data_IF_872043219717
#
_entry.id   IF_872043219717
#
_cell.length_a   1.000
_cell.length_b   1.000
_cell.length_c   1.000
_cell.angle_alpha   90.00
_cell.angle_beta   90.00
_cell.angle_gamma   90.00
#
_symmetry.space_group_name_H-M   'P 1'
#
loop_
_entity.id
_entity.type
_entity.pdbx_description
1 polymer ?
#
# COMPACT_ATOMS: atom_id res chain seq x y z
N UNK A 1 24.50 15.19 -29.70
CA UNK A 1 24.73 13.78 -29.27
C UNK A 1 23.67 13.14 -29.09
N UNK A 2 22.94 12.22 -30.19
CA UNK A 2 21.44 11.85 -30.04
C UNK A 2 21.37 10.49 -29.92
N UNK A 3 22.30 9.35 -29.70
CA UNK A 3 22.56 8.13 -29.37
C UNK A 3 23.25 7.73 -27.94
N UNK A 4 23.29 6.64 -27.44
CA UNK A 4 23.88 6.14 -26.56
C UNK A 4 25.37 5.95 -27.02
N UNK A 5 25.41 5.08 -28.22
CA UNK A 5 26.86 4.17 -28.57
C UNK A 5 27.44 5.35 -28.63
N UNK A 6 27.61 6.68 -29.29
CA UNK A 6 28.26 7.87 -29.42
C UNK A 6 28.91 8.08 -28.09
N UNK A 7 28.00 8.12 -27.02
CA UNK A 7 27.95 8.66 -25.72
C UNK A 7 29.30 8.02 -24.80
N UNK A 8 28.94 6.45 -25.25
CA UNK A 8 30.15 5.75 -24.20
C UNK A 8 31.07 5.37 -25.08
N UNK A 9 31.36 5.81 -26.52
CA UNK A 9 32.56 6.05 -27.37
C UNK A 9 33.54 7.19 -27.06
N UNK A 10 32.63 8.13 -26.89
CA UNK A 10 32.86 9.65 -26.41
C UNK A 10 33.75 9.33 -24.90
N UNK A 11 32.83 9.20 -24.10
CA UNK A 11 33.25 8.86 -22.33
C UNK A 11 34.65 7.88 -22.72
N UNK A 12 34.55 7.09 -23.08
CA UNK A 12 36.16 5.86 -23.20
C UNK A 12 36.98 6.82 -23.77
N UNK A 13 37.21 7.07 -24.69
CA UNK A 13 37.49 8.02 -25.05
C UNK A 13 38.70 9.28 -24.42
N UNK A 14 37.58 10.03 -23.48
CA UNK A 14 37.85 11.28 -22.69
C UNK A 14 38.69 10.87 -21.56
N UNK A 15 38.38 9.71 -21.14
CA UNK A 15 39.49 8.36 -20.35
C UNK A 15 40.85 7.75 -21.06
N UNK A 16 40.78 7.84 -22.27
CA UNK A 16 41.72 7.81 -22.85
C UNK A 16 42.14 5.90 -22.95
N UNK A 17 41.12 5.20 -22.51
CA UNK A 17 40.87 4.19 -22.10
C UNK A 17 40.53 3.36 -23.71
N UNK A 18 41.50 1.93 -24.30
CA UNK A 18 41.30 1.11 -25.42
C UNK A 18 40.07 0.38 -24.51
N UNK A 19 39.24 -0.23 -25.89
CA UNK A 19 38.10 -0.95 -25.70
C UNK A 19 38.46 -2.18 -24.74
N UNK A 20 39.79 -2.80 -25.31
CA UNK A 20 40.14 -3.95 -24.75
C UNK A 20 40.34 -3.88 -23.00
N UNK A 21 40.41 -2.76 -22.45
CA UNK A 21 41.35 -2.03 -21.27
C UNK A 21 39.95 -2.26 -20.52
N UNK A 22 38.87 -1.34 -21.18
CA UNK A 22 37.80 -0.85 -20.93
C UNK A 22 36.72 -2.05 -20.52
N UNK A 23 36.84 -2.85 -21.45
CA UNK A 23 35.98 -4.48 -21.21
C UNK A 23 36.33 -5.01 -20.37
N UNK A 24 37.81 -5.56 -20.23
CA UNK A 24 38.71 -5.63 -19.23
C UNK A 24 38.55 -5.32 -17.63
N UNK A 25 38.38 -4.09 -17.15
CA UNK A 25 37.63 -2.91 -16.20
C UNK A 25 35.99 -3.58 -15.64
N UNK A 26 35.12 -3.59 -16.98
CA UNK A 26 34.21 -4.12 -16.63
C UNK A 26 33.46 -5.14 -17.27
N UNK A 27 34.61 -6.26 -17.15
CA UNK A 27 33.77 -7.10 -16.73
C UNK A 27 33.28 -8.07 -18.09
N UNK A 28 33.55 -7.75 -19.00
CA UNK A 28 33.00 -7.77 -20.52
C UNK A 28 33.79 -8.29 -21.36
N UNK A 29 33.36 -9.10 -22.19
CA UNK A 29 34.36 -9.11 -23.77
C UNK A 29 34.67 -8.16 -24.68
N UNK A 30 35.43 -7.78 -25.20
CA UNK A 30 36.04 -6.84 -25.89
C UNK A 30 34.83 -6.81 -26.93
N UNK A 31 34.95 -7.43 -27.89
CA UNK A 31 33.84 -7.66 -28.63
C UNK A 31 32.30 -7.35 -28.33
N UNK A 32 32.37 -7.43 -27.28
CA UNK A 32 30.93 -6.99 -26.85
C UNK A 32 30.57 -5.46 -26.32
N UNK A 33 31.64 -4.80 -25.70
CA UNK A 33 31.65 -3.21 -25.69
C UNK A 33 31.97 -2.71 -26.96
N UNK A 34 32.37 -3.24 -28.02
CA UNK A 34 33.01 -2.38 -29.24
C UNK A 34 31.80 -2.28 -29.41
N UNK A 35 30.51 -3.46 -29.90
CA UNK A 35 29.23 -3.75 -30.53
C UNK A 35 28.24 -2.93 -29.61
N UNK A 36 28.75 -2.30 -28.42
CA UNK A 36 28.05 -1.19 -27.63
C UNK A 36 27.86 -0.03 -28.33
N UNK A 37 29.45 0.59 -28.59
CA UNK A 37 29.91 1.52 -28.88
C UNK A 37 29.54 1.92 -30.40
N UNK A 38 29.77 1.03 -31.29
CA UNK A 38 28.98 0.73 -32.58
C UNK A 38 27.39 0.81 -32.88
N UNK A 39 26.47 0.92 -31.53
CA UNK A 39 25.30 1.20 -31.48
C UNK A 39 24.25 -0.17 -32.18
N UNK A 40 25.32 -1.29 -32.39
CA UNK A 40 24.79 -2.74 -32.87
C UNK A 40 23.97 -3.32 -31.86
N UNK A 41 24.18 -3.48 -30.15
CA UNK A 41 23.90 -3.84 -29.20
C UNK A 41 23.95 -2.66 -28.40
N UNK A 42 22.79 -3.22 -26.93
CA UNK A 42 23.02 -2.24 -25.76
C UNK A 42 23.14 -2.74 -24.60
N UNK A 43 24.02 -2.60 -23.77
CA UNK A 43 24.09 -2.89 -22.13
C UNK A 43 23.24 -2.90 -21.84
N UNK A 44 22.88 -4.40 -20.52
CA UNK A 44 22.10 -4.36 -19.45
C UNK A 44 22.27 -3.74 -18.27
N UNK A 45 21.54 -3.35 -17.68
CA UNK A 45 21.82 -2.16 -16.18
C UNK A 45 22.69 -2.88 -15.21
N UNK A 46 22.97 -4.02 -15.12
CA UNK A 46 23.82 -4.50 -14.85
C UNK A 46 25.36 -4.62 -15.29
N UNK A 47 25.72 -4.45 -16.74
CA UNK A 47 26.62 -4.43 -17.32
C UNK A 47 26.58 -2.56 -17.79
N UNK A 48 25.71 -1.79 -17.91
CA UNK A 48 25.99 -0.53 -17.98
C UNK A 48 26.70 0.01 -16.66
N UNK A 49 26.20 -0.69 -15.41
CA UNK A 49 26.49 0.25 -13.89
C UNK A 49 28.21 -0.63 -14.11
N UNK A 50 28.36 -1.63 -14.11
CA UNK A 50 29.51 -2.37 -14.29
C UNK A 50 30.76 -0.77 -15.46
N UNK A 51 29.75 -0.76 -16.50
CA UNK A 51 30.87 -0.05 -17.28
C UNK A 51 31.04 1.26 -16.78
N UNK A 52 29.90 2.24 -16.72
CA UNK A 52 30.11 3.28 -16.02
C UNK A 52 30.90 3.15 -14.88
N UNK A 53 31.16 2.32 -14.19
CA UNK A 53 32.28 2.13 -12.97
C UNK A 53 33.47 1.96 -13.24
N UNK A 54 33.81 1.37 -14.36
CA UNK A 54 35.21 1.01 -14.91
C UNK A 54 35.17 2.12 -15.91
N UNK A 55 34.64 3.22 -16.21
CA UNK A 55 34.93 3.98 -16.55
C UNK A 55 34.82 5.64 -15.43
N UNK A 56 34.47 5.26 -14.19
CA UNK A 56 34.51 6.23 -13.13
C UNK A 56 33.70 7.68 -13.51
N UNK A 57 32.56 7.24 -14.35
CA UNK A 57 31.78 8.12 -14.42
C UNK A 57 30.96 9.13 -13.22
N UNK A 58 31.06 9.92 -13.66
CA UNK A 58 30.16 10.92 -12.71
C UNK A 58 28.90 11.02 -12.73
N UNK A 59 27.89 10.95 -11.55
CA UNK A 59 26.40 11.45 -11.23
C UNK A 59 26.12 12.03 -12.53
N UNK A 60 26.35 13.22 -13.09
CA UNK A 60 25.96 13.98 -14.24
C UNK A 60 26.44 13.31 -15.54
N UNK A 61 27.20 12.07 -15.52
CA UNK A 61 27.73 11.91 -16.76
C UNK A 61 26.72 10.18 -17.17
N UNK A 62 26.27 9.73 -15.96
CA UNK A 62 25.72 8.64 -15.75
C UNK A 62 23.88 9.05 -15.56
N UNK A 63 23.72 10.10 -15.52
CA UNK A 63 22.19 10.39 -15.96
C UNK A 63 22.05 10.83 -17.42
N UNK A 64 23.10 11.38 -17.65
CA UNK A 64 22.86 11.94 -19.15
C UNK A 64 22.93 10.50 -20.20
N UNK A 65 23.73 9.45 -19.82
CA UNK A 65 23.98 7.89 -20.16
C UNK A 65 22.58 7.24 -20.13
N UNK A 66 22.10 7.60 -19.39
CA UNK A 66 20.71 7.15 -18.57
C UNK A 66 19.31 7.99 -19.46
N UNK A 67 19.72 8.60 -19.97
CA UNK A 67 19.22 9.63 -20.59
C UNK A 67 18.54 9.27 -21.77
N UNK A 68 20.08 8.88 -22.73
CA UNK A 68 19.92 8.01 -23.89
C UNK A 68 19.76 6.82 -24.53
N UNK A 69 19.84 5.80 -23.06
CA UNK A 69 19.56 4.61 -23.10
C UNK A 69 18.02 4.13 -23.26
N UNK A 70 16.83 5.44 -23.15
CA UNK A 70 16.04 5.48 -23.60
C UNK A 70 14.88 4.86 -25.09
N UNK A 71 15.42 3.88 -25.56
CA UNK A 71 15.09 3.69 -26.49
C UNK A 71 14.41 1.76 -26.20
N UNK A 72 13.04 1.30 -26.66
CA UNK A 72 12.32 0.78 -25.60
C UNK A 72 11.84 -1.03 -25.61
N UNK A 73 13.40 -1.44 -25.87
CA UNK A 73 13.09 -2.81 -26.26
C UNK A 73 13.59 -3.78 -24.77
N UNK A 74 14.40 -3.48 -24.06
CA UNK A 74 15.40 -3.95 -22.82
C UNK A 74 14.68 -3.69 -21.44
N UNK A 75 13.59 -2.67 -21.23
CA UNK A 75 12.26 -2.77 -20.21
C UNK A 75 11.17 -4.80 -20.37
N UNK A 76 11.26 -4.71 -21.28
CA UNK A 76 10.51 -5.79 -21.46
C UNK A 76 10.94 -7.11 -21.78
N UNK A 77 12.25 -7.42 -21.62
CA UNK A 77 12.92 -8.48 -21.36
C UNK A 77 12.84 -8.64 -20.04
N UNK A 78 13.24 -7.59 -18.90
CA UNK A 78 13.78 -7.85 -17.60
C UNK A 78 12.31 -8.35 -17.08
N UNK A 79 11.40 -8.00 -17.67
CA UNK A 79 9.73 -7.88 -16.95
C UNK A 79 9.49 -9.62 -17.32
N UNK A 80 9.70 -9.76 -18.37
CA UNK A 80 9.59 -11.51 -18.62
C UNK A 80 10.46 -12.41 -18.22
N UNK A 81 11.47 -12.15 -17.34
CA UNK A 81 12.14 -13.16 -16.64
C UNK A 81 12.32 -13.00 -15.30
N UNK A 82 11.40 -12.44 -14.66
CA UNK A 82 10.75 -12.48 -13.48
C UNK A 82 9.96 -12.75 -12.89
N UNK A 83 9.04 -14.35 -13.73
CA UNK A 83 8.31 -15.08 -13.33
C UNK A 83 8.93 -16.16 -12.39
N UNK A 84 8.33 -15.54 -11.13
CA UNK A 84 8.24 -16.73 -10.09
C UNK A 84 7.69 -15.86 -8.72
N UNK A 85 6.97 -16.55 -8.13
CA UNK A 85 5.15 -16.27 -7.64
C UNK A 85 4.95 -15.42 -6.75
N UNK A 86 3.67 -14.82 -6.66
CA UNK A 86 3.08 -14.16 -6.16
C UNK A 86 3.34 -13.49 -5.01
N UNK A 87 3.92 -12.09 -4.59
CA UNK A 87 4.02 -11.41 -3.08
C UNK A 87 5.23 -11.71 -2.41
N UNK A 88 6.28 -10.66 -2.88
CA UNK A 88 7.16 -10.22 -2.08
C UNK A 88 8.42 -8.86 -3.26
N UNK A 89 7.89 -8.00 -3.32
CA UNK A 89 8.46 -6.54 -3.69
C UNK A 89 8.92 -5.46 -3.36
N UNK A 90 10.55 -6.17 -2.40
CA UNK A 90 11.10 -5.45 -0.75
C UNK A 90 11.49 -4.14 -1.04
N UNK A 91 11.77 -3.80 -2.13
CA UNK A 91 12.51 -2.57 -2.23
C UNK A 91 11.52 -1.23 -2.64
N UNK A 92 11.29 -0.11 -1.98
CA UNK A 92 11.13 0.90 -2.47
C UNK A 92 11.31 1.91 -3.57
N UNK A 93 10.24 2.13 -4.27
CA UNK A 93 10.62 2.83 -5.42
C UNK A 93 9.69 3.45 -5.62
N UNK A 94 10.00 5.12 -6.54
CA UNK A 94 9.47 6.24 -7.33
C UNK A 94 8.11 5.66 -7.36
N UNK A 95 6.80 6.72 -6.76
CA UNK A 95 5.92 6.53 -7.56
C UNK A 95 5.77 7.10 -8.91
N UNK A 96 4.91 5.69 -9.37
CA UNK A 96 4.52 6.61 -11.40
C UNK A 96 3.21 6.67 -11.34
N UNK A 97 2.30 7.28 -12.63
CA UNK A 97 1.19 7.26 -12.83
C UNK A 97 -0.03 6.28 -13.05
N UNK A 98 1.23 5.07 -13.53
CA UNK A 98 0.76 3.23 -13.61
C UNK A 98 -0.09 3.37 -12.02
N UNK A 99 0.77 3.43 -10.97
CA UNK A 99 0.29 3.27 -9.28
C UNK A 99 -0.87 4.19 -9.09
N UNK A 100 -1.07 4.95 -10.01
CA UNK A 100 -2.39 5.80 -9.67
C UNK A 100 -3.31 5.18 -10.17
N UNK A 101 -3.27 4.93 -11.40
CA UNK A 101 -4.10 3.91 -12.31
C UNK A 101 -4.43 2.42 -11.81
N UNK A 102 -3.60 2.00 -11.29
CA UNK A 102 -3.76 0.41 -10.35
C UNK A 102 -4.79 1.32 -9.06
N UNK A 103 -4.52 1.81 -8.34
CA UNK A 103 -5.08 2.37 -7.35
C UNK A 103 -6.66 2.70 -7.47
N UNK A 104 -6.77 3.79 -8.73
CA UNK A 104 -8.09 4.09 -9.28
C UNK A 104 -8.85 2.57 -9.59
N UNK A 105 -8.31 1.67 -9.72
CA UNK A 105 -8.71 0.55 -10.15
C UNK A 105 -9.05 -0.38 -9.25
N UNK A 106 -8.37 -0.29 -8.04
CA UNK A 106 -8.52 -1.22 -7.03
C UNK A 106 -9.39 -0.39 -5.96
N UNK A 107 -9.64 1.04 -6.00
CA UNK A 107 -10.80 1.73 -5.40
C UNK A 107 -11.86 1.07 -5.77
N UNK A 108 -12.09 0.88 -7.47
CA UNK A 108 -13.30 0.88 -7.44
C UNK A 108 -13.70 -0.46 -7.42
N UNK A 109 -13.15 -1.87 -7.02
CA UNK A 109 -13.21 -2.68 -6.74
C UNK A 109 -12.68 -4.10 -7.35
N UNK A 110 -12.92 -3.30 -8.53
CA UNK A 110 -12.31 -4.23 -10.10
C UNK A 110 -10.68 -5.08 -10.31
N UNK A 111 -11.14 -6.20 -11.00
CA UNK A 111 -10.04 -6.94 -10.95
C UNK A 111 -9.36 -6.79 -12.51
N UNK A 112 -8.27 -7.02 -12.80
CA UNK A 112 -7.63 -6.45 -13.75
C UNK A 112 -8.10 -6.63 -15.21
N UNK A 113 -9.01 -7.84 -14.99
CA UNK A 113 -9.44 -8.96 -16.46
C UNK A 113 -11.03 -8.06 -16.29
N UNK A 114 -11.71 -7.39 -14.98
CA UNK A 114 -12.74 -6.96 -15.17
C UNK A 114 -12.75 -5.73 -16.02
N UNK A 115 -11.85 -4.75 -15.58
CA UNK A 115 -11.64 -3.51 -16.03
C UNK A 115 -10.55 -3.65 -17.71
N UNK A 116 -10.13 -4.61 -17.65
CA UNK A 116 -9.57 -4.82 -19.35
C UNK A 116 -11.11 -5.16 -20.13
N UNK A 117 -11.85 -5.88 -20.24
CA UNK A 117 -13.17 -6.54 -20.61
C UNK A 117 -14.19 -5.45 -20.79
N UNK A 118 -14.22 -4.77 -19.29
CA UNK A 118 -14.85 -3.40 -19.80
C UNK A 118 -14.41 -2.31 -21.07
N UNK A 119 -12.89 -1.88 -20.66
CA UNK A 119 -12.47 -1.09 -22.01
C UNK A 119 -11.82 -2.29 -23.39
N UNK A 120 -12.70 -3.24 -23.58
CA UNK A 120 -11.84 -4.12 -24.39
C UNK A 120 -10.24 -4.13 -25.24
N UNK A 121 -9.55 -4.03 -23.53
CA UNK A 121 -8.32 -4.36 -24.03
C UNK A 121 -7.77 -5.64 -23.55
N UNK A 122 -6.40 -5.92 -23.37
CA UNK A 122 -6.80 -7.27 -22.84
C UNK A 122 -5.45 -7.06 -21.38
N UNK A 123 -5.82 -7.56 -20.77
CA UNK A 123 -5.46 -7.55 -19.07
C UNK A 123 -3.99 -7.72 -19.61
N UNK A 124 -3.29 -7.70 -20.14
CA UNK A 124 -1.49 -7.61 -19.97
C UNK A 124 -1.69 -6.21 -20.82
N UNK A 125 -2.11 -5.44 -21.82
CA UNK A 125 -2.63 -4.24 -21.83
C UNK A 125 -2.12 -3.34 -20.79
N UNK A 126 -3.87 -3.64 -20.21
CA UNK A 126 -3.84 -2.68 -19.18
C UNK A 126 -3.07 -2.97 -17.45
N UNK A 127 -2.28 -4.15 -17.34
CA UNK A 127 -1.11 -4.25 -16.66
C UNK A 127 -0.10 -3.35 -17.19
N UNK A 128 0.81 -3.40 -17.89
CA UNK A 128 1.68 -2.60 -18.35
C UNK A 128 1.48 -1.49 -18.23
N UNK A 129 0.13 -1.00 -18.82
CA UNK A 129 -0.38 1.04 -18.12
C UNK A 129 -0.40 1.05 -16.48
N UNK A 130 -0.53 0.20 -15.59
CA UNK A 130 -0.69 0.15 -14.49
C UNK A 130 0.89 -0.07 -13.66
N UNK A 131 1.72 -0.47 -14.47
CA UNK A 131 3.19 -0.58 -14.48
C UNK A 131 4.22 0.43 -15.03
N UNK A 132 3.05 1.60 -15.67
CA UNK A 132 3.91 2.61 -17.00
C UNK A 132 4.95 2.13 -17.48
N UNK A 133 4.73 0.58 -18.57
CA UNK A 133 5.71 -0.05 -18.90
C UNK A 133 5.27 1.01 -20.53
N UNK A 134 3.78 1.05 -20.53
CA UNK A 134 3.65 1.54 -21.26
C UNK A 134 2.49 2.55 -20.94
N UNK A 135 1.80 3.26 -21.90
CA UNK A 135 0.87 4.73 -21.67
C UNK A 135 -0.37 4.26 -22.40
N UNK A 136 -1.88 4.51 -22.18
CA UNK A 136 -2.68 4.38 -22.96
C UNK A 136 -2.51 5.90 -23.75
N UNK A 137 -3.31 5.74 -24.63
CA UNK A 137 -3.29 6.73 -25.96
C UNK A 137 -4.03 7.84 -25.41
N UNK A 138 -4.49 9.36 -25.90
CA UNK A 138 -5.44 10.42 -25.34
C UNK A 138 -7.15 10.01 -24.89
N UNK A 139 -7.26 9.52 -26.01
CA UNK A 139 -8.68 7.98 -25.80
C UNK A 139 -9.00 7.58 -25.25
N UNK A 140 -7.89 6.70 -24.99
CA UNK A 140 -8.02 5.45 -24.35
C UNK A 140 -7.87 5.83 -22.65
N UNK A 141 -6.93 6.55 -21.87
CA UNK A 141 -6.84 7.40 -21.42
C UNK A 141 -8.48 7.91 -20.97
N UNK A 142 -9.05 8.95 -21.42
CA UNK A 142 -10.03 9.18 -21.08
C UNK A 142 -11.18 8.39 -21.01
N UNK A 143 -11.46 7.07 -21.71
CA UNK A 143 -12.23 6.26 -21.44
C UNK A 143 -11.90 5.61 -20.68
N UNK A 144 -10.85 4.52 -20.35
CA UNK A 144 -10.01 4.35 -18.18
C UNK A 144 -10.77 5.13 -17.67
N UNK A 145 -10.33 6.85 -17.29
CA UNK A 145 -10.54 7.21 -16.14
C UNK A 145 -12.45 7.71 -16.47
N UNK A 146 -12.89 7.39 -17.41
CA UNK A 146 -14.35 7.56 -17.51
C UNK A 146 -14.86 6.09 -16.42
N UNK A 147 -14.11 5.38 -17.26
CA UNK A 147 -14.95 3.91 -16.38
C UNK A 147 -14.11 3.72 -14.93
N UNK A 148 -13.80 4.31 -14.35
CA UNK A 148 -12.64 4.30 -13.28
C UNK A 148 -13.66 5.12 -12.41
N UNK A 149 -14.35 6.57 -12.77
CA UNK A 149 -14.99 7.72 -12.23
C UNK A 149 -13.39 8.81 -11.64
N UNK A 150 -12.85 8.36 -12.32
CA UNK A 150 -11.09 9.72 -11.89
C UNK A 150 -12.00 11.06 -11.77
N UNK A 151 -11.32 11.49 -10.90
CA UNK A 151 -11.42 12.80 -10.63
C UNK A 151 -10.86 13.47 -11.25
N UNK A 152 -11.60 14.99 -11.47
CA UNK A 152 -10.61 16.15 -12.60
C UNK A 152 -9.20 16.04 -12.23
N UNK A 153 -8.92 15.87 -10.73
CA UNK A 153 -7.37 15.99 -10.48
C UNK A 153 -6.77 14.64 -10.72
N UNK A 154 -7.39 14.01 -10.67
CA UNK A 154 -6.37 12.20 -11.38
C UNK A 154 -6.22 12.42 -12.98
N UNK A 155 -7.76 13.15 -13.70
CA UNK A 155 -7.31 12.84 -14.87
C UNK A 155 -6.11 14.41 -15.20
N UNK A 156 -6.00 15.23 -14.66
CA UNK A 156 -5.03 16.11 -14.87
C UNK A 156 -3.37 15.72 -14.41
N UNK A 157 -3.52 14.91 -13.26
CA UNK A 157 -2.23 14.33 -13.21
C UNK A 157 -1.96 13.14 -13.94
N UNK A 158 -2.60 12.49 -14.71
CA UNK A 158 -2.65 11.59 -15.99
C UNK A 158 -2.16 12.00 -16.92
N UNK A 159 -2.59 12.71 -17.12
CA UNK A 159 -2.90 13.79 -18.63
C UNK A 159 -0.70 14.35 -18.56
N UNK A 160 -0.29 14.19 -17.61
CA UNK A 160 1.19 14.87 -17.64
C UNK A 160 1.80 13.74 -18.21
N UNK A 161 1.18 12.60 -18.52
CA UNK A 161 1.83 11.07 -19.17
C UNK A 161 2.45 10.00 -18.19
N UNK A 162 3.50 9.26 -18.36
CA UNK A 162 3.31 8.05 -18.08
C UNK A 162 4.59 8.37 -17.25
N UNK A 163 5.35 9.04 -17.05
CA UNK A 163 6.26 9.50 -15.66
C UNK A 163 6.61 10.62 -14.68
N UNK A 164 5.08 11.36 -14.98
CA UNK A 164 5.04 12.74 -14.77
C UNK A 164 3.64 12.77 -13.81
N UNK A 165 3.67 13.27 -12.39
CA UNK A 165 2.43 13.71 -12.05
C UNK A 165 2.37 14.85 -12.15
N UNK A 166 1.41 15.70 -12.86
CA UNK A 166 1.29 17.33 -12.82
C UNK A 166 0.77 17.36 -11.22
N UNK A 167 1.75 18.07 -10.25
CA UNK A 167 1.47 18.92 -9.04
C UNK A 167 0.35 20.08 -8.90
N UNK A 168 -0.72 19.79 -9.97
CA UNK A 168 -2.08 20.78 -9.84
C UNK A 168 -2.59 20.67 -8.96
N UNK A 169 -3.19 19.49 -8.17
CA UNK A 169 -4.31 19.23 -7.17
C UNK A 169 -3.77 20.13 -6.09
N UNK A 170 -2.76 20.43 -5.51
CA UNK A 170 -2.08 20.90 -4.55
C UNK A 170 -0.61 20.62 -4.44
N UNK A 171 0.00 22.16 -4.32
CA UNK A 171 1.65 22.42 -4.52
C UNK A 171 2.08 21.34 -3.11
N UNK A 172 2.93 20.98 -3.26
CA UNK A 172 3.59 20.35 -2.04
C UNK A 172 5.01 21.72 -1.72
N UNK A 173 4.85 21.66 -0.27
CA UNK A 173 6.00 23.21 -0.31
C UNK A 173 7.49 22.89 -0.87
N UNK A 174 7.97 23.87 -1.54
CA UNK A 174 9.17 23.28 -1.98
C UNK A 174 10.02 23.79 -0.99
N UNK A 175 9.71 24.07 0.49
CA UNK A 175 11.06 24.24 0.91
C UNK A 175 10.91 23.48 1.96
N UNK A 176 12.43 22.49 2.39
CA UNK A 176 12.34 21.26 3.76
C UNK A 176 11.61 21.17 4.58
N UNK A 177 11.61 22.32 5.54
CA UNK A 177 10.90 23.27 7.12
C UNK A 177 9.54 22.56 6.72
N UNK A 178 8.90 23.50 5.70
CA UNK A 178 7.50 23.66 5.46
C UNK A 178 6.93 22.05 5.12
N UNK A 179 7.88 21.67 4.31
CA UNK A 179 7.59 19.69 3.65
C UNK A 179 7.53 19.00 5.36
N UNK A 180 8.93 19.05 6.09
CA UNK A 180 8.53 18.39 7.15
C UNK A 180 7.52 18.83 8.34
N UNK A 181 6.79 20.14 8.09
CA UNK A 181 5.98 20.62 9.18
C UNK A 181 4.69 20.05 8.71
N UNK A 182 4.56 20.14 7.40
CA UNK A 182 3.12 19.19 6.58
C UNK A 182 3.18 17.84 6.72
N UNK A 183 3.91 17.28 7.00
CA UNK A 183 4.11 15.53 7.40
C UNK A 183 3.63 15.36 8.30
N UNK A 184 4.76 16.10 9.50
CA UNK A 184 4.04 16.10 11.02
C UNK A 184 2.54 16.45 11.08
N UNK A 185 1.74 17.30 10.80
CA UNK A 185 0.82 17.57 10.48
C UNK A 185 -0.51 16.33 9.59
N UNK A 186 -0.01 15.77 9.08
CA UNK A 186 -0.55 14.77 8.44
C UNK A 186 -0.76 13.16 9.72
N UNK A 187 0.81 12.86 9.98
CA UNK A 187 0.84 11.68 10.80
C UNK A 187 -0.16 12.09 12.23
N UNK A 188 -0.45 14.10 12.10
CA UNK A 188 -1.07 13.66 13.98
C UNK A 188 -2.38 14.44 13.47
N UNK A 189 -3.07 13.64 12.42
CA UNK A 189 -4.41 14.07 11.71
C UNK A 189 -4.86 15.45 11.25
N UNK A 190 -3.88 16.29 11.71
CA UNK A 190 -4.74 17.62 11.84
C UNK A 190 -4.92 18.39 10.66
N UNK A 191 -4.41 17.44 9.11
CA UNK A 191 -4.94 17.55 7.81
C UNK A 191 -6.19 16.87 7.22
N UNK A 192 -6.77 17.95 7.06
CA UNK A 192 -8.45 17.15 6.59
C UNK A 192 -8.12 16.45 4.76
N UNK A 193 -7.52 15.19 4.88
CA UNK A 193 -7.60 15.10 3.45
C UNK A 193 -8.92 14.94 2.83
N UNK A 194 -9.41 15.03 1.52
CA UNK A 194 -10.18 14.60 0.88
C UNK A 194 -9.90 13.11 0.68
N UNK A 195 -10.65 12.07 1.15
CA UNK A 195 -10.35 10.61 0.78
C UNK A 195 -10.56 10.13 -0.37
N UNK A 196 -11.24 10.88 -1.42
CA UNK A 196 -11.34 10.55 -3.05
C UNK A 196 -10.59 10.40 -3.63
N UNK A 197 -9.53 11.38 -2.96
CA UNK A 197 -8.11 11.87 -3.62
C UNK A 197 -6.90 11.42 -3.05
N UNK A 198 -7.13 10.69 -1.70
CA UNK A 198 -6.05 10.45 -0.76
C UNK A 198 -4.70 9.56 -1.51
N UNK A 199 -5.21 8.69 -2.46
CA UNK A 199 -4.83 7.53 -3.38
C UNK A 199 -3.49 9.01 -3.77
N UNK A 200 -3.81 9.93 -4.77
CA UNK A 200 -2.87 10.93 -5.32
C UNK A 200 -2.06 11.68 -5.20
N UNK A 201 -2.91 12.18 -3.78
CA UNK A 201 -1.90 12.52 -2.40
C UNK A 201 -0.76 11.77 -2.16
N UNK A 202 -1.26 10.68 -1.62
CA UNK A 202 -0.23 9.95 -1.02
C UNK A 202 1.08 9.83 -2.39
N UNK A 203 0.79 9.40 -3.10
CA UNK A 203 1.52 9.01 -4.06
C UNK A 203 2.48 10.14 -4.69
N UNK A 204 1.82 11.49 -4.89
CA UNK A 204 2.26 12.64 -4.97
C UNK A 204 3.15 13.14 -4.08
N UNK A 205 2.83 12.83 -3.10
CA UNK A 205 3.88 13.28 -1.58
C UNK A 205 4.96 12.14 -1.42
N UNK A 206 5.19 10.77 -1.17
CA UNK A 206 5.90 10.04 -1.44
C UNK A 206 6.93 10.20 -2.63
N UNK A 207 6.07 10.23 -4.01
CA UNK A 207 7.41 11.30 -4.77
C UNK A 207 8.08 12.04 -4.96
N UNK A 208 7.41 13.12 -4.63
CA UNK A 208 8.26 14.43 -3.48
C UNK A 208 9.41 14.27 -2.75
N UNK A 209 8.84 13.14 -1.62
CA UNK A 209 9.78 12.73 -0.34
C UNK A 209 11.23 11.79 -1.35
N UNK A 210 10.66 10.98 -2.02
CA UNK A 210 12.02 10.22 -2.77
C UNK A 210 13.01 10.53 -2.62
N UNK A 211 12.99 12.14 -3.68
CA UNK A 211 14.44 12.79 -3.98
C UNK A 211 14.76 13.02 -2.54
N UNK A 212 14.27 13.51 -1.49
CA UNK A 212 15.22 13.74 -0.41
C UNK A 212 15.53 12.53 0.84
N UNK A 213 15.03 11.43 0.29
CA UNK A 213 15.18 10.53 1.34
C UNK A 213 16.47 9.52 0.64
N UNK A 214 17.07 10.25 -0.54
CA UNK A 214 18.23 9.93 -0.67
C UNK A 214 19.51 10.37 -0.86
N UNK A 215 18.86 11.88 -0.11
CA UNK A 215 20.43 12.89 0.62
C UNK A 215 20.27 13.17 1.77
N UNK A 216 19.39 12.65 2.80
CA UNK A 216 19.33 13.26 4.01
C UNK A 216 18.50 11.82 4.98
N UNK A 217 18.81 11.84 6.09
CA UNK A 217 18.24 10.92 7.07
C UNK A 217 16.70 11.45 7.60
N UNK A 218 16.90 12.87 7.65
CA UNK A 218 15.29 13.06 7.40
C UNK A 218 14.48 13.14 6.66
N UNK A 219 14.49 13.40 5.43
CA UNK A 219 13.87 13.00 4.14
C UNK A 219 13.49 11.22 4.00
N UNK A 220 14.89 10.93 4.47
CA UNK A 220 14.12 9.14 4.44
C UNK A 220 13.40 8.59 6.07
N UNK A 221 13.14 10.17 7.17
CA UNK A 221 12.48 9.81 7.51
C UNK A 221 10.77 9.86 7.18
N UNK A 222 10.39 11.31 7.05
CA UNK A 222 9.75 11.62 6.31
C UNK A 222 8.78 10.65 5.44
N UNK A 223 10.00 10.01 4.50
CA UNK A 223 9.56 9.09 3.38
C UNK A 223 8.69 7.99 3.90
N UNK A 224 9.48 7.26 4.98
CA UNK A 224 8.78 6.75 6.43
C UNK A 224 7.16 6.74 6.71
N UNK A 225 7.22 7.88 7.09
CA UNK A 225 6.10 8.67 7.74
C UNK A 225 5.24 8.45 6.67
N UNK A 226 4.99 9.29 5.73
CA UNK A 226 4.12 9.12 4.51
C UNK A 226 3.71 7.88 3.93
N UNK A 227 4.64 6.90 3.82
CA UNK A 227 4.16 5.57 3.89
C UNK A 227 3.24 4.85 5.12
N UNK A 228 3.42 5.11 5.97
CA UNK A 228 3.12 4.72 7.40
C UNK A 228 1.63 5.80 6.95
N UNK A 229 1.34 6.71 7.00
CA UNK A 229 -0.09 7.65 7.03
C UNK A 229 -0.79 6.46 5.68
N UNK A 230 -0.23 6.90 4.54
CA UNK A 230 -0.82 6.24 3.17
C UNK A 230 -1.54 4.39 3.63
N UNK A 231 -0.63 3.73 3.79
CA UNK A 231 -0.84 2.37 4.43
C UNK A 231 -1.84 2.68 5.81
N UNK A 232 -2.04 3.37 6.50
CA UNK A 232 -3.14 3.54 7.30
C UNK A 232 -4.23 3.87 6.75
N UNK A 233 -4.23 4.93 5.63
CA UNK A 233 -5.53 5.44 4.84
C UNK A 233 -5.80 3.98 4.10
N UNK A 234 -5.21 3.21 3.28
CA UNK A 234 -5.41 2.31 2.93
C UNK A 234 -6.19 1.49 3.56
N UNK A 235 -5.71 0.72 5.00
CA UNK A 235 -6.36 -0.01 5.82
C UNK A 235 -7.60 0.10 6.82
N UNK A 236 -7.71 1.62 6.65
CA UNK A 236 -9.52 2.52 7.07
C UNK A 236 -10.48 2.34 5.94
N UNK A 237 -9.73 1.90 4.36
CA UNK A 237 -10.64 2.03 3.18
C UNK A 237 -11.03 0.22 3.03
N UNK A 238 -10.42 -0.50 4.42
CA UNK A 238 -10.34 -2.19 3.52
C UNK A 238 -9.65 -2.81 2.66
N UNK A 239 -8.86 -1.59 1.86
CA UNK A 239 -7.70 -2.11 0.84
C UNK A 239 -6.20 -3.00 1.50
N UNK A 240 -6.29 -3.65 2.47
CA UNK A 240 -5.42 -4.29 3.19
C UNK A 240 -4.21 -4.56 2.29
N UNK A 241 -4.52 -4.95 0.59
CA UNK A 241 -3.58 -5.75 -0.02
C UNK A 241 -3.00 -4.62 -0.53
N UNK A 242 -3.62 -3.55 -0.20
CA UNK A 242 -2.87 -2.14 -1.07
C UNK A 242 -1.97 -1.61 -0.30
N UNK A 243 -2.19 -2.04 0.85
CA UNK A 243 -1.43 -1.61 2.36
C UNK A 243 0.30 -2.36 2.22
N UNK A 244 -0.39 -3.10 1.86
CA UNK A 244 0.85 -4.02 2.14
C UNK A 244 2.49 -3.36 1.03
N UNK A 245 2.49 -2.87 0.14
CA UNK A 245 3.64 -2.36 -0.85
C UNK A 245 3.88 -0.90 0.11
N UNK A 246 3.38 -0.03 0.39
CA UNK A 246 3.91 1.13 1.38
C UNK A 246 4.15 0.38 2.48
N UNK A 247 3.80 -0.64 3.11
CA UNK A 247 4.21 -1.13 4.69
C UNK A 247 5.50 -1.63 4.42
N UNK A 248 5.60 -2.43 3.66
CA UNK A 248 7.16 -2.94 2.82
C UNK A 248 8.01 -2.07 2.44
N UNK A 249 7.60 -0.70 2.05
CA UNK A 249 8.66 -0.03 1.40
C UNK A 249 9.11 1.11 3.11
N UNK A 250 8.25 1.18 3.47
CA UNK A 250 8.32 1.60 5.06
C UNK A 250 9.25 0.42 5.85
N UNK A 251 9.42 -0.09 5.67
CA UNK A 251 10.15 -1.55 6.62
C UNK A 251 11.78 -2.10 6.02
N UNK A 252 11.39 -1.20 5.58
CA UNK A 252 12.80 -1.55 4.40
C UNK A 252 13.64 -0.11 4.50
N UNK A 253 13.17 0.48 4.35
CA UNK A 253 13.57 1.83 4.73
C UNK A 253 13.97 1.97 6.73
N UNK A 254 13.49 1.65 7.20
CA UNK A 254 13.85 1.66 8.76
C UNK A 254 15.11 1.42 9.57
N UNK A 255 15.30 -0.44 8.41
CA UNK A 255 16.93 -0.99 8.61
C UNK A 255 16.84 -1.46 9.40
N UNK A 256 16.49 -0.48 11.46
CA UNK A 256 16.86 -1.05 12.96
C UNK A 256 15.44 0.07 13.41
N UNK A 257 15.37 -1.13 14.44
CA UNK A 257 13.85 -0.21 14.81
C UNK A 257 14.69 0.40 15.95
N UNK A 258 15.72 0.98 16.10
CA UNK A 258 16.19 1.75 17.20
C UNK A 258 15.30 3.39 18.12
N UNK A 259 14.48 3.24 18.94
CA UNK A 259 13.50 3.98 19.41
C UNK A 259 12.53 4.19 18.35
N UNK A 260 11.58 3.63 17.62
CA UNK A 260 10.36 3.52 17.05
C UNK A 260 9.36 4.47 17.12
N UNK A 261 9.32 5.63 16.08
CA UNK A 261 8.14 6.27 16.20
C UNK A 261 6.70 5.67 17.08
N UNK A 262 5.85 5.69 17.85
CA UNK A 262 4.94 4.86 17.89
C UNK A 262 3.84 4.89 16.83
N UNK A 263 3.18 5.68 15.89
CA UNK A 263 2.91 5.58 14.73
C UNK A 263 3.30 4.50 13.61
N UNK A 264 4.83 4.34 13.84
CA UNK A 264 5.16 3.64 13.12
C UNK A 264 4.52 1.84 12.87
N UNK A 265 3.79 1.47 14.22
CA UNK A 265 3.23 0.36 14.67
C UNK A 265 2.16 -0.16 13.60
N UNK A 266 1.38 0.94 13.15
CA UNK A 266 0.44 0.93 11.89
C UNK A 266 1.38 -0.35 11.00
N UNK A 267 2.57 0.07 10.18
CA UNK A 267 3.63 -0.68 9.79
C UNK A 267 2.99 -2.68 10.20
N UNK A 268 3.39 -2.79 11.40
CA UNK A 268 3.34 -4.02 11.67
C UNK A 268 2.03 -4.57 12.00
N UNK A 269 0.66 -3.52 11.95
CA UNK A 269 -0.53 -4.36 12.18
C UNK A 269 -0.96 -4.19 10.74
N UNK A 270 -0.45 -3.17 9.05
CA UNK A 270 -0.95 -3.87 8.17
C UNK A 270 0.10 -5.22 7.89
N UNK A 271 0.99 -5.44 7.92
CA UNK A 271 1.74 -6.90 7.88
C UNK A 271 0.95 -8.17 8.29
N UNK A 272 0.92 -8.07 9.80
CA UNK A 272 -0.14 -9.32 10.45
C UNK A 272 -1.66 -9.28 9.99
N UNK A 273 -2.38 -8.32 9.20
CA UNK A 273 -3.49 -8.65 8.90
C UNK A 273 -3.22 -8.95 7.13
N UNK A 274 -2.49 -8.56 6.66
CA UNK A 274 -1.94 -9.13 5.22
C UNK A 274 -1.69 -10.45 5.28
N UNK A 275 -0.98 -10.96 6.45
CA UNK A 275 -0.49 -12.13 7.01
C UNK A 275 -1.96 -13.03 7.09
N UNK A 276 -2.54 -12.39 8.03
CA UNK A 276 -3.77 -13.28 8.03
C UNK A 276 -4.95 -13.47 7.23
N UNK A 277 -5.25 -12.43 6.29
CA UNK A 277 -6.34 -12.01 5.59
C UNK A 277 -6.20 -12.67 4.51
N UNK A 278 -4.54 -13.61 3.91
CA UNK A 278 -4.66 -13.83 2.55
C UNK A 278 -5.45 -14.53 1.75
N UNK A 279 -5.82 -13.91 0.03
CA UNK A 279 -6.88 -13.83 -0.48
C UNK A 279 -7.47 -15.34 -0.65
N UNK A 280 -6.74 -16.35 -0.75
CA UNK A 280 -6.81 -17.59 -0.88
C UNK A 280 -6.70 -18.76 0.09
N UNK A 281 -6.46 -18.47 1.39
CA UNK A 281 -5.62 -19.15 2.36
C UNK A 281 -5.29 -18.32 3.24
N UNK A 282 -6.56 -18.11 4.32
CA UNK A 282 -6.46 -17.36 5.34
C UNK A 282 -5.28 -17.87 6.53
N UNK A 283 -4.27 -17.32 7.28
CA UNK A 283 -3.22 -17.95 7.85
C UNK A 283 -3.52 -17.16 9.06
N UNK A 284 -4.79 -16.96 9.97
CA UNK A 284 -4.71 -16.14 11.34
C UNK A 284 -3.64 -16.57 11.76
N UNK A 285 -2.84 -17.75 12.34
CA UNK A 285 -1.55 -18.00 13.28
C UNK A 285 -0.37 -17.27 12.48
N UNK A 286 -0.54 -16.97 11.35
CA UNK A 286 0.76 -16.13 10.86
C UNK A 286 0.54 -14.91 11.25
N UNK A 287 -0.73 -13.98 11.53
CA UNK A 287 -1.25 -12.96 11.75
C UNK A 287 -0.52 -12.75 13.18
N UNK A 288 -0.46 -13.66 13.96
CA UNK A 288 -0.69 -13.77 15.54
C UNK A 288 1.04 -13.52 15.60
N UNK A 289 1.92 -14.08 14.80
CA UNK A 289 3.02 -14.49 14.85
C UNK A 289 3.84 -13.19 15.38
N UNK A 290 2.92 -12.83 14.06
CA UNK A 290 3.79 -11.28 14.04
C UNK A 290 3.72 -10.53 14.83
N UNK A 291 2.40 -10.47 15.50
CA UNK A 291 1.97 -9.50 16.40
C UNK A 291 2.85 -9.75 17.73
N UNK A 292 2.50 -10.83 17.77
CA UNK A 292 3.31 -11.15 19.22
C UNK A 292 4.69 -10.86 19.46
N UNK A 293 5.87 -11.29 18.49
CA UNK A 293 7.16 -10.87 17.67
C UNK A 293 7.56 -9.82 18.53
N UNK A 294 6.32 -8.55 18.26
CA UNK A 294 6.48 -7.26 17.97
C UNK A 294 5.53 -6.26 19.65
N UNK A 295 4.65 -7.45 20.23
CA UNK A 295 4.37 -7.03 21.53
C UNK A 295 5.20 -6.16 22.31
N UNK A 296 6.42 -6.49 22.98
CA UNK A 296 7.07 -6.24 23.70
C UNK A 296 7.56 -4.97 23.28
N UNK A 297 7.95 -4.44 22.17
CA UNK A 297 8.27 -3.16 21.87
C UNK A 297 6.87 -2.35 21.52
N UNK A 298 5.29 -2.73 21.38
CA UNK A 298 4.40 -2.03 21.55
C UNK A 298 4.04 -1.09 23.20
N UNK A 299 4.31 -2.60 23.89
CA UNK A 299 3.90 -2.06 25.07
C UNK A 299 4.77 -0.95 25.94
N UNK A 300 6.36 -1.12 25.31
CA UNK A 300 7.39 -0.17 25.76
C UNK A 300 6.99 0.88 25.23
N UNK A 301 6.66 0.87 24.09
CA UNK A 301 6.58 2.16 23.22
C UNK A 301 4.82 3.02 23.56
N UNK A 302 3.78 2.25 23.65
CA UNK A 302 2.45 3.14 24.15
C UNK A 302 1.64 2.15 24.38
N UNK A 303 0.33 2.34 25.70
CA UNK A 303 -0.20 1.03 26.31
C UNK A 303 -1.50 1.46 25.15
N UNK A 304 -1.61 2.37 24.56
CA UNK A 304 -2.73 2.45 23.52
C UNK A 304 -2.34 1.60 22.73
N UNK A 305 -1.22 1.20 22.16
CA UNK A 305 -0.70 0.10 20.97
C UNK A 305 -0.55 -1.25 21.67
N UNK A 306 -0.38 -1.31 22.98
CA UNK A 306 -0.25 -2.82 23.92
C UNK A 306 -1.56 -3.24 23.61
N UNK A 307 -2.71 -2.66 23.79
CA UNK A 307 -3.99 -2.75 23.69
C UNK A 307 -4.54 -2.82 22.91
N UNK A 308 -3.95 -2.62 21.69
CA UNK A 308 -4.41 -2.65 20.20
C UNK A 308 -4.29 -3.79 19.64
N UNK A 309 -2.46 -4.24 19.58
CA UNK A 309 -2.13 -5.71 19.52
C UNK A 309 -2.55 -6.62 20.37
N UNK A 310 -2.75 -6.58 21.75
CA UNK A 310 -3.45 -7.39 22.09
C UNK A 310 -4.91 -7.69 22.16
N UNK A 311 -5.88 -6.92 21.05
CA UNK A 311 -7.15 -7.29 20.82
C UNK A 311 -7.30 -7.42 19.23
N UNK A 312 -5.83 -7.07 18.30
CA UNK A 312 -5.97 -8.19 17.13
C UNK A 312 -5.71 -9.33 17.12
N UNK A 313 -4.82 -9.61 18.21
CA UNK A 313 -4.15 -11.12 18.93
C UNK A 313 -5.55 -12.06 19.09
N UNK A 314 -6.10 -11.43 19.92
CA UNK A 314 -7.56 -12.37 20.04
C UNK A 314 -8.69 -12.10 18.86
N UNK A 315 -8.75 -11.09 18.53
CA UNK A 315 -9.31 -11.32 16.92
C UNK A 315 -8.94 -12.76 16.44
N UNK A 316 -7.66 -12.76 16.03
CA UNK A 316 -7.10 -13.67 14.68
C UNK A 316 -7.40 -15.04 15.82
N UNK A 317 -6.80 -15.53 16.90
CA UNK A 317 -6.92 -15.98 17.87
C UNK A 317 -8.50 -16.94 17.92
N UNK A 318 -9.31 -16.16 17.99
CA UNK A 318 -10.96 -16.43 18.12
C UNK A 318 -11.15 -17.37 16.23
N UNK A 319 -10.44 -17.01 15.07
CA UNK A 319 -10.72 -17.44 13.94
C UNK A 319 -9.87 -19.18 14.19
N UNK A 320 -9.08 -19.62 14.84
CA UNK A 320 -8.59 -20.93 15.28
C UNK A 320 -9.05 -21.50 16.39
N UNK A 321 -8.69 -22.59 16.67
CA UNK A 321 -9.30 -23.89 17.13
C UNK A 321 -8.95 -23.04 18.60
N UNK A 322 -8.74 -22.29 18.77
CA UNK A 322 -8.27 -21.73 20.54
C UNK A 322 -8.91 -20.56 20.78
N UNK A 323 -9.99 -21.57 21.79
CA UNK A 323 -11.46 -20.60 21.82
C UNK A 323 -11.09 -20.05 23.18
N UNK A 324 -10.83 -20.78 24.42
CA UNK A 324 -10.57 -20.04 25.60
C UNK A 324 -9.52 -19.26 25.60
N UNK A 325 -8.46 -19.32 24.83
CA UNK A 325 -7.33 -18.21 24.73
C UNK A 325 -7.80 -17.51 24.10
N UNK A 326 -8.77 -17.05 23.32
CA UNK A 326 -8.96 -16.17 22.53
C UNK A 326 -10.14 -15.13 23.10
N UNK A 327 -10.63 -15.46 24.07
CA UNK A 327 -11.77 -15.20 25.44
C UNK A 327 -10.81 -14.50 26.06
N UNK A 328 -9.75 -15.20 26.30
CA UNK A 328 -8.81 -14.86 27.86
C UNK A 328 -7.90 -13.16 27.12
N UNK A 329 -7.33 -13.75 25.70
CA UNK A 329 -6.71 -12.24 25.33
C UNK A 329 -7.32 -11.57 25.07
N UNK A 330 -8.98 -11.44 24.74
CA UNK A 330 -9.72 -10.14 24.30
C UNK A 330 -10.10 -9.80 25.68
N UNK A 331 -10.32 -10.37 27.14
CA UNK A 331 -10.43 -9.72 27.63
C UNK A 331 -8.99 -9.14 28.72
N UNK A 332 -8.18 -9.71 28.09
CA UNK A 332 -6.54 -8.64 28.73
C UNK A 332 -6.20 -7.72 27.76
N UNK A 333 -6.99 -7.11 26.59
CA UNK A 333 -7.07 -6.24 25.57
C UNK A 333 -8.28 -5.33 26.23
N UNK A 334 -9.52 -5.96 26.60
CA UNK A 334 -10.31 -5.02 27.47
C UNK A 334 -9.75 -4.16 28.79
N UNK A 335 -9.72 -4.65 29.60
CA UNK A 335 -8.59 -4.20 31.02
C UNK A 335 -7.10 -3.56 30.53
N UNK A 336 -6.76 -3.77 29.62
CA UNK A 336 -5.62 -2.42 29.18
C UNK A 336 -6.26 -1.30 28.03
N UNK A 337 -7.05 -1.33 27.42
CA UNK A 337 -7.49 -0.47 26.72
C UNK A 337 -8.60 0.57 26.81
N UNK A 338 -9.26 -0.11 27.78
CA UNK A 338 -10.43 0.87 28.31
C UNK A 338 -10.13 2.45 28.94
N UNK A 339 -10.68 3.39 28.78
CA UNK A 339 -10.02 4.51 29.25
C UNK A 339 -9.25 5.67 28.34
N UNK A 340 -8.39 4.52 27.15
CA UNK A 340 -7.37 5.71 26.57
C UNK A 340 -7.95 6.18 25.41
N UNK A 341 -9.61 6.10 24.79
CA UNK A 341 -10.38 6.81 23.89
C UNK A 341 -10.68 6.01 22.66
N UNK A 342 -10.37 4.86 22.93
CA UNK A 342 -10.94 3.96 22.06
C UNK A 342 -11.56 2.48 22.02
N UNK A 343 -12.30 2.81 23.44
CA UNK A 343 -12.95 1.99 24.11
C UNK A 343 -14.19 1.33 22.98
N UNK A 344 -14.81 2.19 22.30
CA UNK A 344 -16.05 1.46 21.16
C UNK A 344 -15.24 0.35 20.31
N UNK A 345 -13.75 0.67 19.90
CA UNK A 345 -13.30 -0.78 18.95
C UNK A 345 -12.83 -1.70 20.48
N UNK A 346 -12.18 -1.47 21.61
CA UNK A 346 -11.91 -2.63 22.58
C UNK A 346 -13.23 -3.49 22.49
N UNK A 347 -14.84 -2.81 22.76
CA UNK A 347 -15.89 -3.33 23.21
C UNK A 347 -16.46 -3.96 21.75
N UNK A 348 -16.37 -3.69 20.70
CA UNK A 348 -16.44 -4.30 19.04
C UNK A 348 -15.91 -5.82 19.04
N UNK A 349 -14.61 -5.73 19.70
CA UNK A 349 -13.49 -6.33 18.99
C UNK A 349 -13.81 -7.78 20.28
N UNK A 350 -13.93 -7.01 21.34
CA UNK A 350 -14.64 -8.07 21.98
C UNK A 350 -15.18 -8.62 21.85
N UNK A 351 -16.46 -8.56 21.36
CA UNK A 351 -17.63 -9.01 21.00
C UNK A 351 -17.95 -9.57 19.97
N UNK A 352 -16.97 -9.58 19.07
CA UNK A 352 -16.28 -10.53 17.81
C UNK A 352 -15.47 -11.45 18.43
N UNK A 353 -14.95 -11.24 19.30
CA UNK A 353 -14.27 -12.95 20.18
C UNK A 353 -15.59 -13.78 20.81
N UNK A 354 -16.44 -13.08 20.85
CA UNK A 354 -17.37 -13.90 21.75
C UNK A 354 -18.06 -14.49 20.60
N UNK A 355 -18.69 -13.62 19.14
CA UNK A 355 -19.51 -14.35 18.30
C UNK A 355 -18.40 -15.58 17.84
N UNK A 356 -17.18 -15.68 17.41
CA UNK A 356 -16.41 -16.53 16.96
C UNK A 356 -15.91 -17.54 18.17
N UNK A 357 -16.36 -17.49 19.43
CA UNK A 357 -16.11 -18.36 20.02
C UNK A 357 -17.60 -19.08 20.61
N UNK A 358 -18.20 -18.41 19.63
CA UNK A 358 -20.24 -19.32 20.25
C UNK A 358 -20.98 -18.74 21.24
N UNK A 359 -20.63 -17.77 21.64
CA UNK A 359 -20.89 -17.04 23.21
C UNK A 359 -22.11 -15.52 22.85
N UNK A 360 -22.89 -15.53 21.73
CA UNK A 360 -23.72 -14.47 21.36
C UNK A 360 -24.67 -13.99 21.92
N UNK A 361 -25.07 -14.76 23.26
CA UNK A 361 -25.80 -13.79 24.50
C UNK A 361 -25.00 -13.10 25.16
N UNK A 362 -23.48 -13.55 25.24
CA UNK A 362 -22.42 -12.36 25.85
C UNK A 362 -22.05 -11.18 25.47
N UNK A 363 -22.27 -11.48 23.85
CA UNK A 363 -21.43 -10.44 23.04
C UNK A 363 -23.03 -9.29 22.94
N UNK A 364 -23.89 -9.60 22.73
CA UNK A 364 -25.34 -8.40 22.20
C UNK A 364 -25.33 -7.82 24.25
N UNK A 365 -25.16 -8.67 25.18
CA UNK A 365 -25.22 -7.71 26.27
C UNK A 365 -23.75 -6.47 26.56
N UNK A 366 -22.83 -7.11 26.28
CA UNK A 366 -21.83 -6.18 25.87
C UNK A 366 -22.05 -4.81 25.00
N UNK A 367 -22.67 -5.12 23.85
CA UNK A 367 -22.81 -4.12 22.83
C UNK A 367 -24.15 -3.39 23.29
N UNK A 368 -25.12 -3.78 24.05
CA UNK A 368 -26.34 -3.22 24.52
C UNK A 368 -25.69 -2.35 25.82
N UNK A 369 -25.06 -2.73 26.75
CA UNK A 369 -24.18 -1.98 27.30
C UNK A 369 -23.45 -0.94 27.41
N UNK A 370 -22.77 -1.15 26.68
CA UNK A 370 -21.72 -0.25 25.91
C UNK A 370 -21.34 0.39 24.96
N UNK A 371 -22.44 -0.25 23.57
CA UNK A 371 -22.32 0.73 22.31
C UNK A 371 -23.84 1.28 22.17
N UNK A 372 -23.67 2.22 21.95
CA UNK A 372 -24.74 2.91 21.04
C UNK A 372 -24.92 2.78 19.92
N UNK A 373 -26.76 2.68 19.59
CA UNK A 373 -27.00 2.61 18.51
C UNK A 373 -26.49 3.13 17.12
N UNK A 374 -26.19 5.07 17.97
CA UNK A 374 -25.75 5.75 16.85
C UNK A 374 -24.49 6.41 16.75
N UNK A 375 -24.12 6.17 15.10
CA UNK A 375 -22.78 6.77 15.28
C UNK A 375 -22.83 8.21 14.80
N UNK A 376 -21.43 8.62 15.19
CA UNK A 376 -20.85 9.71 15.18
C UNK A 376 -20.53 10.02 13.75
N UNK A 377 -20.72 12.01 13.50
CA UNK A 377 -20.11 11.87 11.77
C UNK A 377 -18.89 12.22 12.02
N UNK A 378 -18.00 11.56 11.69
CA UNK A 378 -16.96 11.61 11.12
C UNK A 378 -16.08 10.11 11.61
N UNK A 379 -17.06 9.59 12.56
CA UNK A 379 -16.91 7.80 12.09
C UNK A 379 -15.94 7.46 11.00
N UNK A 380 -14.91 6.86 11.07
CA UNK A 380 -14.58 5.97 9.78
C UNK A 380 -15.57 4.83 9.19
N UNK A 381 -16.31 4.97 7.87
CA UNK A 381 -17.15 4.24 7.75
C UNK A 381 -16.94 2.73 7.72
N UNK A 382 -16.02 2.25 7.71
CA UNK A 382 -15.17 0.71 7.66
C UNK A 382 -15.91 0.40 9.24
N UNK A 383 -15.75 1.18 10.32
CA UNK A 383 -15.62 0.63 11.60
C UNK A 383 -17.37 0.88 11.60
N UNK A 384 -17.97 1.38 10.91
CA UNK A 384 -19.75 1.71 11.07
C UNK A 384 -20.32 0.22 10.18
N UNK A 385 -19.34 0.01 9.58
CA UNK A 385 -19.37 -1.55 8.56
C UNK A 385 -19.41 -3.25 9.17
N UNK A 386 -18.21 -3.09 9.99
CA UNK A 386 -17.70 -3.59 11.08
C UNK A 386 -18.55 -3.84 11.94
N UNK A 387 -18.86 -2.84 12.85
CA UNK A 387 -19.97 -2.86 13.77
C UNK A 387 -21.49 -3.21 13.67
N UNK A 388 -21.76 -3.10 12.21
CA UNK A 388 -22.75 -3.22 11.87
C UNK A 388 -23.38 -5.10 11.68
N UNK A 389 -22.09 -5.43 11.09
CA UNK A 389 -21.90 -6.90 11.13
C UNK A 389 -21.82 -7.64 12.32
N UNK A 390 -21.11 -6.98 13.39
CA UNK A 390 -21.38 -7.61 14.54
C UNK A 390 -22.40 -7.34 15.08
N UNK A 391 -22.99 -6.13 15.35
CA UNK A 391 -24.48 -6.29 15.63
C UNK A 391 -25.59 -7.68 14.99
N UNK A 392 -25.77 -7.48 13.62
CA UNK A 392 -26.30 -8.85 12.84
C UNK A 392 -26.06 -9.89 13.57
N UNK A 393 -25.01 -10.41 13.45
CA UNK A 393 -24.59 -11.58 14.20
C UNK A 393 -24.95 -12.29 15.77
N UNK A 394 -24.92 -11.08 16.35
CA UNK A 394 -24.85 -10.83 18.09
C UNK A 394 -26.65 -10.85 17.77
N UNK A 395 -27.75 -10.25 17.35
CA UNK A 395 -28.96 -10.01 17.16
C UNK A 395 -29.51 -11.88 16.49
N UNK A 396 -28.93 -12.26 15.44
CA UNK A 396 -29.06 -13.49 14.93
C UNK A 396 -29.10 -14.55 15.58
N UNK A 397 -27.66 -14.46 16.07
CA UNK A 397 -27.44 -15.32 17.77
C UNK A 397 -28.20 -15.67 18.71
N UNK A 398 -29.16 -14.88 19.02
CA UNK A 398 -30.14 -14.41 20.13
C UNK A 398 -31.60 -14.84 19.93
N UNK A 399 -31.46 -14.64 18.50
CA UNK A 399 -33.20 -15.46 18.07
C UNK A 399 -33.22 -13.98 17.46
N UNK A 400 -32.83 -13.29 17.20
CA UNK A 400 -33.54 -11.97 16.80
C UNK A 400 -33.27 -11.59 15.42
N UNK A 401 -33.57 -12.35 14.47
CA UNK A 401 -33.10 -12.65 13.05
C UNK A 401 -33.92 -11.23 12.24
N UNK A 402 -34.77 -10.57 12.54
CA UNK A 402 -35.40 -9.28 12.02
C UNK A 402 -34.55 -8.17 11.90
N UNK A 403 -34.35 -8.18 13.42
CA UNK A 403 -33.17 -7.08 13.59
C UNK A 403 -32.04 -7.35 13.13
N UNK A 404 -31.94 -8.39 13.12
CA UNK A 404 -30.36 -8.21 12.61
C UNK A 404 -30.34 -8.10 11.10
N UNK A 405 -31.47 -8.50 10.39
CA UNK A 405 -31.70 -7.69 8.87
C UNK A 405 -31.51 -6.35 8.61
N UNK A 406 -32.20 -5.53 9.49
CA UNK A 406 -32.25 -4.46 9.18
C UNK A 406 -30.45 -3.82 9.59
N UNK A 407 -29.33 -4.22 10.26
CA UNK A 407 -28.00 -3.82 10.23
C UNK A 407 -27.33 -4.77 9.41
N UNK A 408 -27.60 -6.05 8.25
CA UNK A 408 -27.53 -6.28 7.93
C UNK A 408 -27.64 -5.31 6.43
N UNK A 409 -28.51 -4.58 6.38
CA UNK A 409 -29.13 -3.26 5.41
C UNK A 409 -28.78 -2.34 5.47
N UNK A 410 -28.30 -1.73 6.62
CA UNK A 410 -27.59 -0.88 6.84
C UNK A 410 -25.61 -1.41 6.62
N UNK A 411 -25.11 -1.94 6.83
CA UNK A 411 -24.02 -2.47 6.17
C UNK A 411 -23.80 -2.46 5.10
N UNK A 412 -24.99 -2.72 4.10
CA UNK A 412 -25.52 -3.00 2.86
C UNK A 412 -25.50 -1.79 2.17
N UNK A 413 -26.25 -0.81 2.57
CA UNK A 413 -26.03 0.79 1.97
C UNK A 413 -24.93 1.55 2.67
N UNK A 414 -23.82 1.53 3.69
CA UNK A 414 -23.03 1.95 3.90
C UNK A 414 -22.00 1.64 3.01
N UNK A 415 -21.68 0.19 2.85
CA UNK A 415 -20.82 0.00 1.51
C UNK A 415 -20.98 0.11 -0.08
N UNK A 416 -22.39 0.25 -0.36
CA UNK A 416 -22.53 0.82 -1.58
C UNK A 416 -22.35 2.47 -1.73
N UNK A 417 -22.62 3.43 -0.66
CA UNK A 417 -22.87 5.26 -0.54
C UNK A 417 -21.47 4.78 -0.48
N UNK A 418 -20.12 4.41 0.43
CA UNK A 418 -18.69 4.38 0.55
C UNK A 418 -18.14 3.81 -0.41
N UNK A 419 -18.62 2.99 -1.92
CA UNK A 419 -17.84 2.21 -2.34
C UNK A 419 -16.92 1.57 -1.77
N UNK A 420 -17.18 0.68 -0.76
CA UNK A 420 -16.27 -0.22 0.60
C UNK A 420 -16.53 -1.42 -0.65
N UNK A 421 -15.98 -1.87 -1.85
CA UNK A 421 -16.57 -2.95 -2.60
C UNK A 421 -15.68 -4.36 -1.88
N UNK A 422 -14.33 -4.12 -1.38
CA UNK A 422 -14.07 -5.13 -0.16
C UNK A 422 -14.53 -6.09 0.24
N UNK A 423 -15.29 -5.65 1.05
CA UNK A 423 -16.22 -6.34 2.47
C UNK A 423 -17.70 -6.29 1.74
N UNK A 424 -17.77 -6.55 0.46
CA UNK A 424 -18.88 -6.42 -0.11
C UNK A 424 -19.50 -7.87 0.04
N UNK A 425 -18.83 -8.38 0.01
CA UNK A 425 -18.87 -10.31 -0.36
C UNK A 425 -19.18 -10.61 1.17
N UNK A 426 -18.31 -9.89 2.55
CA UNK A 426 -18.80 -10.55 3.39
C UNK A 426 -19.98 -10.11 4.11
N UNK A 427 -20.06 -8.94 3.55
CA UNK A 427 -21.77 -8.48 3.83
C UNK A 427 -22.66 -9.44 3.53
N UNK A 428 -22.92 -9.40 2.12
CA UNK A 428 -23.33 -10.10 1.32
C UNK A 428 -23.80 -11.72 2.02
N UNK A 429 -22.76 -12.57 2.06
CA UNK A 429 -22.49 -13.49 2.76
C UNK A 429 -23.32 -13.80 3.90
N UNK A 430 -23.13 -13.04 5.06
CA UNK A 430 -23.71 -12.61 6.61
C UNK A 430 -25.33 -12.69 6.17
N UNK A 431 -25.84 -11.71 4.94
CA UNK A 431 -27.03 -11.71 4.60
C UNK A 431 -27.68 -12.93 4.08
N UNK A 432 -26.96 -13.86 3.68
CA UNK A 432 -27.62 -15.36 2.99
C UNK A 432 -27.46 -15.96 4.19
N UNK A 433 -26.74 -15.94 4.91
CA UNK A 433 -26.68 -16.49 6.23
C UNK A 433 -28.00 -16.35 7.50
N UNK A 434 -28.35 -15.17 7.59
CA UNK A 434 -29.58 -14.78 8.48
C UNK A 434 -30.67 -14.87 7.57
N UNK A 435 -31.03 -14.20 6.24
CA UNK A 435 -32.04 -15.13 5.99
C UNK A 435 -32.10 -17.08 5.66
#
# INVERSE_FOLDING_TARGET
MNNLAEYLGLLRQSRGLSIRRLAQMAGVHPSTLSRWEAGVVRPSLHEFDALMNALGATSAERRRALELIDAPRALARLHAMQATPAGSDAKPHIPLPGDLLRAMRQRRGWSLEQTATQLSISATTLSRWEHSESWPSEAQLHTLCYHLQAHPQELIALSAGRLRFRDEAQAFPSRRDELEQLVRQIVDAEVALDRSLADLYFLSLERRLWGLSQQSEVGRRMLIDAYVCHCRHLLQDARVLDARAPAWHAMHLIGRWENPNAHWLWLVHAVAKDAAEKRYHPNPSEGIRVLQDWLPLSADTSVHYEAWFLRDIAEYMSLTHSTRAAVEASQRAVDRGLGLGDDRNVWLSHAEVLLNTRHPHQAFEILESHLGVAWQEGDVHMQKVREAQIYARALHGVGRTQEALIWVERAQQLVQVHNLWQVRRQVDALAAQIR
#
